data_IF_683334187370
#
_entry.id   IF_683334187370
#
_cell.length_a   1.000
_cell.length_b   1.000
_cell.length_c   1.000
_cell.angle_alpha   90.00
_cell.angle_beta   90.00
_cell.angle_gamma   90.00
#
_symmetry.space_group_name_H-M   'P 1'
#
loop_
_entity.id
_entity.type
_entity.pdbx_description
1 polymer ?
#
# COMPACT_ATOMS: atom_id res chain seq x y z
N UNK A 1 -8.39 4.71 -15.10
CA UNK A 1 -7.40 4.91 -14.51
C UNK A 1 -6.93 3.96 -13.09
N UNK A 2 -8.14 3.90 -12.02
CA UNK A 2 -7.47 3.10 -11.36
C UNK A 2 -7.12 1.83 -10.80
N UNK A 3 -7.37 1.06 -12.27
CA UNK A 3 -6.79 -0.39 -12.73
C UNK A 3 -5.90 -0.47 -13.00
N UNK A 4 -5.52 0.59 -13.70
CA UNK A 4 -4.12 0.24 -14.24
C UNK A 4 -2.60 0.95 -12.49
N UNK A 5 -2.97 1.34 -11.92
CA UNK A 5 -2.54 1.45 -10.94
C UNK A 5 -2.26 -0.13 -10.41
N UNK A 6 -3.77 -0.43 -10.39
CA UNK A 6 -3.70 -1.68 -9.48
C UNK A 6 -2.63 -2.65 -10.01
N UNK A 7 -2.85 -2.97 -11.19
CA UNK A 7 -2.01 -3.95 -11.90
C UNK A 7 -0.90 -3.65 -11.94
N UNK A 8 -0.14 -2.16 -12.09
CA UNK A 8 1.35 -1.65 -11.94
C UNK A 8 2.00 -1.88 -10.41
N UNK A 9 1.00 -2.41 -9.34
CA UNK A 9 1.20 -2.04 -7.73
C UNK A 9 1.53 -3.70 -7.93
N UNK A 10 0.57 -4.82 -8.46
CA UNK A 10 0.34 -6.23 -8.27
C UNK A 10 1.72 -7.04 -9.22
N UNK A 11 1.93 -6.41 -10.45
CA UNK A 11 2.95 -6.61 -10.87
C UNK A 11 4.45 -5.87 -10.23
N UNK A 12 4.75 -5.02 -9.29
CA UNK A 12 5.32 -4.75 -8.68
C UNK A 12 5.60 -5.77 -7.20
N UNK A 13 4.56 -5.93 -6.62
CA UNK A 13 4.27 -6.86 -5.72
C UNK A 13 4.98 -8.31 -6.28
N UNK A 14 5.28 -8.73 -7.44
CA UNK A 14 5.05 -9.95 -8.04
C UNK A 14 6.89 -10.22 -8.52
N UNK A 15 7.18 -8.68 -8.72
CA UNK A 15 8.94 -8.76 -8.85
C UNK A 15 9.85 -8.59 -7.62
N UNK A 16 9.02 -7.92 -6.68
CA UNK A 16 9.28 -7.59 -5.70
C UNK A 16 9.96 -8.69 -4.86
N UNK A 17 11.16 -8.38 -3.58
CA UNK A 17 11.61 -9.56 -2.96
C UNK A 17 11.19 -9.52 -1.72
N UNK A 18 10.81 -10.55 -0.89
CA UNK A 18 10.29 -10.63 0.18
C UNK A 18 10.85 -9.89 1.26
N UNK A 19 12.21 -9.57 1.17
CA UNK A 19 12.64 -8.37 2.30
C UNK A 19 12.35 -7.17 2.10
N UNK A 20 11.60 -6.96 0.97
CA UNK A 20 10.43 -5.65 0.94
C UNK A 20 9.00 -5.81 1.35
N UNK A 21 8.62 -6.69 1.24
CA UNK A 21 7.11 -7.41 2.06
C UNK A 21 7.44 -7.55 3.46
N UNK A 22 8.46 -7.58 3.72
CA UNK A 22 9.04 -8.00 5.47
C UNK A 22 9.15 -6.66 5.88
N UNK A 23 9.19 -5.12 5.35
CA UNK A 23 9.80 -4.14 5.54
C UNK A 23 8.22 -3.92 5.72
N UNK A 24 7.05 -4.00 5.68
CA UNK A 24 6.23 -3.27 6.16
C UNK A 24 5.75 -3.88 6.97
N UNK A 25 5.45 -2.41 8.22
CA UNK A 25 5.32 -3.29 9.50
C UNK A 25 3.66 -2.95 9.95
N UNK A 26 3.21 -2.92 8.91
CA UNK A 26 1.77 -2.81 9.18
C UNK A 26 0.75 -3.72 8.25
N UNK A 27 0.14 -4.74 9.13
CA UNK A 27 -0.98 -5.15 8.40
C UNK A 27 -2.46 -4.98 7.96
N UNK A 28 -2.85 -5.11 7.08
CA UNK A 28 -2.06 -5.32 5.66
C UNK A 28 -0.90 -4.34 4.97
N UNK A 29 -0.11 -5.10 4.45
CA UNK A 29 1.12 -4.74 3.89
C UNK A 29 0.82 -3.03 2.97
N UNK A 30 1.41 -2.27 2.99
CA UNK A 30 1.14 -1.03 2.47
C UNK A 30 0.87 -0.92 1.03
N UNK A 31 1.35 -1.73 -0.23
CA UNK A 31 0.80 -1.67 -1.43
C UNK A 31 -0.68 -2.57 -1.38
N UNK A 32 -0.88 -3.60 -0.78
CA UNK A 32 -2.10 -4.16 -0.48
C UNK A 32 -3.31 -2.82 0.00
N UNK A 33 -2.99 -2.37 1.10
CA UNK A 33 -3.32 -1.00 1.47
C UNK A 33 -3.84 0.24 0.41
N UNK A 34 -2.88 0.28 -0.15
CA UNK A 34 -3.10 0.84 -1.55
C UNK A 34 -3.87 0.73 -2.75
N UNK A 35 -4.13 -0.87 -2.93
CA UNK A 35 -5.26 -1.46 -3.83
C UNK A 35 -6.48 -1.15 -2.95
N UNK A 36 -6.65 -1.37 -1.62
CA UNK A 36 -7.91 -1.45 -0.86
C UNK A 36 -8.51 0.16 -0.84
N UNK A 37 -7.27 1.15 -0.69
CA UNK A 37 -7.88 2.39 -0.84
C UNK A 37 -8.00 3.33 -2.01
N UNK A 38 -7.53 2.38 -2.83
CA UNK A 38 -7.58 3.03 -4.46
C UNK A 38 -9.16 2.00 -5.23
N UNK A 39 -9.32 1.13 -4.68
CA UNK A 39 -11.15 0.50 -4.92
C UNK A 39 -11.64 1.35 -4.40
N UNK A 40 -11.89 1.18 -2.77
CA UNK A 40 -12.75 1.75 -1.56
C UNK A 40 -12.84 3.58 -1.79
N UNK A 41 -11.96 4.33 -2.07
CA UNK A 41 -12.09 5.51 -2.42
C UNK A 41 -11.43 6.45 -3.67
N UNK A 42 -11.30 5.50 -4.68
CA UNK A 42 -10.72 5.81 -5.92
C UNK A 42 -9.61 6.70 -5.98
N UNK A 43 -9.10 6.79 -7.15
CA UNK A 43 -7.14 7.11 -7.47
C UNK A 43 -6.65 8.23 -6.48
N UNK A 44 -7.29 9.48 -6.85
CA UNK A 44 -7.11 10.45 -6.15
C UNK A 44 -7.07 10.20 -4.59
N UNK A 45 -8.09 9.96 -3.68
CA UNK A 45 -8.35 9.92 -2.43
C UNK A 45 -7.39 8.57 -1.78
N UNK A 46 -7.57 7.97 -2.48
CA UNK A 46 -6.97 6.06 -2.58
C UNK A 46 -5.15 6.71 -2.24
N UNK A 47 -4.91 7.10 -3.24
CA UNK A 47 -3.45 8.05 -3.16
C UNK A 47 -2.57 9.07 -2.52
N UNK A 48 -3.91 9.56 -1.67
CA UNK A 48 -3.26 10.63 -0.60
C UNK A 48 -3.20 9.70 0.50
N UNK A 49 -4.33 9.00 0.67
CA UNK A 49 -4.24 8.04 1.65
C UNK A 49 -2.97 6.69 2.38
N UNK A 50 -2.54 6.63 1.06
CA UNK A 50 -1.44 5.49 0.32
C UNK A 50 -0.55 6.12 1.28
N UNK A 51 0.13 7.25 0.28
CA UNK A 51 1.26 8.41 0.75
C UNK A 51 1.40 8.70 2.01
N UNK A 52 0.40 8.89 2.66
CA UNK A 52 0.38 9.51 4.14
C UNK A 52 0.76 8.47 5.04
N UNK A 53 0.11 7.15 4.73
CA UNK A 53 1.02 5.62 5.23
C UNK A 53 2.13 5.59 5.11
N UNK A 54 2.58 5.34 3.71
CA UNK A 54 3.79 5.29 3.48
C UNK A 54 4.95 6.00 4.06
N UNK A 55 4.51 7.32 4.28
CA UNK A 55 5.63 8.38 4.99
C UNK A 55 5.88 8.05 6.73
N UNK A 56 4.57 7.07 7.52
CA UNK A 56 4.04 6.67 8.68
C UNK A 56 5.02 4.95 8.75
N UNK A 57 4.97 4.25 7.82
CA UNK A 57 5.78 3.17 7.94
C UNK A 57 7.03 3.48 7.95
N UNK A 58 7.70 3.99 9.12
CA UNK A 58 9.10 4.05 9.20
C UNK A 58 9.33 3.59 10.69
N UNK A 59 10.35 3.37 11.54
CA UNK A 59 10.46 2.83 12.79
C UNK A 59 10.05 4.35 13.74
N UNK A 60 9.39 4.07 15.08
CA UNK A 60 9.18 2.91 15.49
C UNK A 60 7.66 2.14 15.00
N UNK A 61 7.16 3.04 14.44
CA UNK A 61 5.22 2.79 14.27
C UNK A 61 4.83 1.09 13.45
N UNK A 62 4.25 0.77 14.59
CA UNK A 62 3.89 -1.08 13.43
C UNK A 62 2.24 -1.27 14.24
N UNK A 63 1.39 -1.60 13.30
CA UNK A 63 0.03 -2.05 14.02
C UNK A 63 -0.98 -2.27 12.95
N UNK A 64 -2.14 -2.55 12.80
CA UNK A 64 -2.87 -3.00 11.88
C UNK A 64 -4.11 -1.99 11.25
N UNK A 65 -3.73 -1.06 10.02
CA UNK A 65 -4.83 -0.47 10.04
C UNK A 65 -5.23 -0.63 8.38
N UNK A 66 -6.66 -0.47 8.33
CA UNK A 66 -7.58 -1.07 7.18
C UNK A 66 -8.07 0.60 6.42
N UNK A 67 -7.89 0.67 5.22
CA UNK A 67 -8.76 1.40 4.61
C UNK A 67 -10.18 1.75 4.73
#
# INVERSE_FOLDING_TARGET
MVWLSIQFILLYQRLAPNKIRDACRFEPSCSNYAILALKKYGFLKGWKMTLNRLNRCKFPNSGEDYP
#
